data_IF_645277840067
#
_entry.id   IF_645277840067
#
_cell.length_a   1.000
_cell.length_b   1.000
_cell.length_c   1.000
_cell.angle_alpha   90.00
_cell.angle_beta   90.00
_cell.angle_gamma   90.00
#
_symmetry.space_group_name_H-M   'P 1'
#
loop_
_entity.id
_entity.type
_entity.pdbx_description
1 polymer ?
#
# COMPACT_ATOMS: atom_id res chain seq x y z
N UNK A 1 -59.23 12.78 -22.85
CA UNK A 1 -58.30 12.80 -21.80
C UNK A 1 -58.16 11.71 -21.13
N UNK A 2 -58.86 11.00 -20.60
CA UNK A 2 -58.11 9.47 -20.25
C UNK A 2 -57.07 8.48 -20.83
N UNK A 3 -57.41 8.65 -22.28
CA UNK A 3 -56.06 7.97 -22.59
C UNK A 3 -54.79 8.19 -22.42
N UNK A 4 -55.02 9.99 -22.82
CA UNK A 4 -53.60 10.68 -22.28
C UNK A 4 -53.08 10.78 -20.78
N UNK A 5 -54.35 10.43 -20.03
CA UNK A 5 -53.90 10.23 -18.38
C UNK A 5 -53.16 8.84 -18.25
N UNK A 6 -53.69 7.87 -19.25
CA UNK A 6 -53.44 6.22 -18.84
C UNK A 6 -52.21 5.89 -19.87
N UNK A 7 -51.25 7.32 -20.68
CA UNK A 7 -50.11 7.15 -21.12
C UNK A 7 -48.95 7.65 -20.26
N UNK A 8 -49.42 8.59 -19.73
CA UNK A 8 -48.86 9.80 -18.50
C UNK A 8 -48.16 8.55 -17.66
N UNK A 9 -49.38 7.75 -16.92
CA UNK A 9 -49.38 6.32 -15.87
C UNK A 9 -48.06 6.01 -16.33
N UNK A 10 -48.34 5.15 -17.37
CA UNK A 10 -47.66 4.05 -18.14
C UNK A 10 -46.21 4.51 -18.09
N UNK A 11 -45.79 5.49 -18.37
CA UNK A 11 -44.42 6.29 -18.79
C UNK A 11 -43.64 6.44 -17.59
N UNK A 12 -44.78 7.24 -16.37
CA UNK A 12 -44.22 7.18 -15.06
C UNK A 12 -43.89 6.24 -14.10
N UNK A 13 -44.59 5.16 -14.41
CA UNK A 13 -44.09 4.04 -13.94
C UNK A 13 -43.32 3.02 -14.14
N UNK A 14 -42.74 3.11 -15.40
CA UNK A 14 -41.26 2.80 -16.03
C UNK A 14 -39.83 3.52 -16.12
N UNK A 15 -40.11 4.81 -15.94
CA UNK A 15 -39.43 5.93 -15.57
C UNK A 15 -39.20 5.96 -13.88
N UNK A 16 -39.96 5.54 -13.04
CA UNK A 16 -40.06 5.10 -11.72
C UNK A 16 -38.63 4.01 -11.35
N UNK A 17 -39.56 2.73 -12.16
CA UNK A 17 -38.99 1.16 -12.22
C UNK A 17 -37.45 1.41 -12.29
N UNK A 18 -37.02 1.89 -13.68
CA UNK A 18 -35.72 2.53 -14.27
C UNK A 18 -35.22 3.13 -13.61
N UNK A 19 -35.47 4.14 -12.62
CA UNK A 19 -34.70 4.57 -11.38
C UNK A 19 -34.04 3.78 -10.54
N UNK A 20 -35.13 3.36 -10.07
CA UNK A 20 -34.82 2.04 -8.89
C UNK A 20 -33.64 1.06 -9.13
N UNK A 21 -34.12 0.73 -10.52
CA UNK A 21 -32.49 -0.01 -11.02
C UNK A 21 -31.74 0.27 -10.70
N UNK A 22 -31.67 1.58 -11.33
CA UNK A 22 -29.79 2.38 -11.53
C UNK A 22 -28.89 2.75 -9.79
N UNK A 23 -30.24 2.78 -8.82
CA UNK A 23 -29.95 2.72 -7.37
C UNK A 23 -29.22 1.73 -7.26
N UNK A 24 -29.63 0.32 -7.39
CA UNK A 24 -29.77 -0.64 -7.20
C UNK A 24 -28.08 -1.38 -7.38
N UNK A 25 -28.33 -0.44 -9.37
CA UNK A 25 -26.59 -0.82 -9.93
C UNK A 25 -25.58 0.16 -9.34
N UNK A 26 -25.88 1.19 -8.74
CA UNK A 26 -24.93 1.87 -8.35
C UNK A 26 -24.16 1.09 -6.78
N UNK A 27 -25.20 0.85 -6.13
CA UNK A 27 -25.08 0.11 -4.54
C UNK A 27 -24.25 -1.10 -4.97
N UNK A 28 -24.19 -1.65 -5.78
CA UNK A 28 -23.70 -3.06 -6.16
C UNK A 28 -22.10 -2.20 -6.81
N UNK A 29 -22.47 -1.97 -7.85
CA UNK A 29 -20.91 -1.15 -8.20
C UNK A 29 -20.09 -0.39 -6.90
N UNK A 30 -20.42 -0.13 -6.56
CA UNK A 30 -19.70 1.05 -4.98
C UNK A 30 -18.84 -0.70 -4.45
N UNK A 31 -19.29 -1.35 -3.99
CA UNK A 31 -18.79 -2.69 -3.84
C UNK A 31 -17.30 -3.45 -4.38
N UNK A 32 -17.19 -3.23 -5.47
CA UNK A 32 -16.88 -3.32 -6.45
C UNK A 32 -15.29 -2.01 -6.18
N UNK A 33 -16.16 -1.36 -6.89
CA UNK A 33 -14.89 0.18 -6.02
C UNK A 33 -14.39 0.01 -5.18
N UNK A 34 -14.81 -0.17 -3.28
CA UNK A 34 -14.14 -0.27 -2.51
C UNK A 34 -12.97 -1.55 -2.54
N UNK A 35 -13.41 -2.54 -3.22
CA UNK A 35 -12.30 -3.76 -3.31
C UNK A 35 -11.42 -2.85 -4.43
N UNK A 36 -11.10 -2.33 -4.93
CA UNK A 36 -10.31 -1.62 -6.15
C UNK A 36 -9.70 -0.39 -5.06
N UNK A 37 -10.57 0.12 -4.03
CA UNK A 37 -9.81 1.06 -2.91
C UNK A 37 -8.60 0.66 -2.04
N UNK A 38 -9.18 -0.54 -1.75
CA UNK A 38 -7.91 -1.63 -0.54
C UNK A 38 -6.78 -1.87 -1.58
N UNK A 39 -7.18 -2.48 -2.81
CA UNK A 39 -5.62 -2.85 -3.66
C UNK A 39 -5.02 -1.70 -4.08
N UNK A 40 -5.27 -0.15 -4.03
CA UNK A 40 -4.75 0.97 -4.17
C UNK A 40 -4.20 1.31 -3.06
N UNK A 41 -4.91 0.77 -1.79
CA UNK A 41 -4.01 1.36 -0.21
C UNK A 41 -2.83 0.33 -0.12
N UNK A 42 -3.22 -0.70 -0.78
CA UNK A 42 -2.14 -1.82 -0.42
C UNK A 42 -0.96 -1.43 -1.65
N UNK A 43 -0.66 -0.53 -2.38
CA UNK A 43 0.17 0.03 -3.10
C UNK A 43 0.80 1.14 -2.36
N UNK A 44 0.17 1.88 -1.44
CA UNK A 44 0.65 2.22 -0.57
C UNK A 44 1.28 2.28 0.35
N UNK A 45 0.79 1.09 0.77
CA UNK A 45 1.48 0.38 1.86
C UNK A 45 2.54 -0.18 1.66
N UNK A 46 3.24 -0.66 0.22
CA UNK A 46 4.65 -1.16 -0.40
C UNK A 46 5.52 0.33 -0.45
N UNK A 47 4.77 1.09 -0.60
CA UNK A 47 5.26 2.45 -0.75
C UNK A 47 5.96 2.59 0.34
N UNK A 48 5.21 2.76 1.57
CA UNK A 48 5.61 3.10 3.21
C UNK A 48 7.02 2.28 3.38
N UNK A 49 6.31 0.86 3.08
CA UNK A 49 7.30 0.09 3.28
C UNK A 49 8.86 0.53 2.82
N UNK A 50 8.80 1.05 1.56
CA UNK A 50 9.99 1.26 1.20
C UNK A 50 10.92 2.27 1.25
N UNK A 51 10.37 3.66 1.90
CA UNK A 51 10.67 4.39 2.69
C UNK A 51 11.23 4.02 3.94
N UNK A 52 10.08 3.15 4.53
CA UNK A 52 10.77 2.33 6.13
C UNK A 52 12.42 1.77 5.74
N UNK A 53 12.07 0.87 4.57
CA UNK A 53 13.60 0.32 3.95
C UNK A 53 14.69 1.67 4.25
N UNK A 54 14.66 2.68 3.51
CA UNK A 54 15.27 3.83 3.09
C UNK A 54 15.85 4.31 4.27
N UNK A 55 14.75 4.61 5.15
CA UNK A 55 15.29 5.14 6.89
C UNK A 55 16.16 3.99 7.41
N UNK A 56 15.77 2.84 7.53
CA UNK A 56 16.71 2.28 8.20
C UNK A 56 18.31 1.88 7.53
N UNK A 57 18.18 1.97 6.34
CA UNK A 57 19.63 1.56 5.45
C UNK A 57 20.20 2.92 5.79
N UNK A 58 19.62 3.92 5.87
CA UNK A 58 20.73 4.90 5.88
C UNK A 58 21.14 5.38 7.75
N UNK A 59 19.99 4.96 8.78
CA UNK A 59 20.48 4.85 10.10
C UNK A 59 21.54 3.38 10.26
N UNK A 60 21.50 2.71 9.71
CA UNK A 60 22.76 1.77 9.36
C UNK A 60 24.34 2.22 8.56
N UNK A 61 24.00 2.82 7.55
CA UNK A 61 25.52 3.62 7.11
C UNK A 61 25.49 4.33 8.28
N UNK A 62 25.01 5.50 9.18
CA UNK A 62 25.73 6.49 10.05
C UNK A 62 26.04 5.38 10.95
N UNK A 63 25.67 4.23 11.42
CA UNK A 63 26.14 3.61 12.43
C UNK A 63 28.00 2.96 12.43
N UNK A 64 27.89 2.87 10.81
CA UNK A 64 28.52 2.19 10.09
C UNK A 64 29.96 3.32 10.45
N UNK A 65 29.76 4.32 9.85
CA UNK A 65 30.77 5.82 9.87
C UNK A 65 30.97 6.21 10.62
N UNK A 66 30.52 5.72 11.89
CA UNK A 66 30.63 6.56 13.04
C UNK A 66 31.54 5.08 13.95
N UNK A 67 31.16 3.77 13.51
CA UNK A 67 32.45 2.98 14.17
C UNK A 67 33.73 3.15 13.08
N UNK A 68 33.64 3.55 11.90
CA UNK A 68 34.61 3.53 11.12
C UNK A 68 35.31 4.94 11.47
N UNK A 69 34.72 6.37 11.73
CA UNK A 69 35.28 7.18 12.50
C UNK A 69 36.24 7.30 13.53
N UNK A 70 35.52 6.53 14.81
CA UNK A 70 36.37 6.33 15.91
C UNK A 70 37.26 5.56 15.83
N UNK A 71 37.74 4.05 14.96
CA UNK A 71 38.67 3.67 14.67
C UNK A 71 39.64 4.30 14.19
N UNK A 72 39.34 5.02 12.90
CA UNK A 72 40.35 5.88 12.56
C UNK A 72 40.90 6.85 13.56
N UNK A 73 40.40 7.36 14.60
CA UNK A 73 40.34 8.77 15.56
C UNK A 73 41.81 7.75 16.63
N UNK A 74 41.56 6.48 16.85
CA UNK A 74 42.35 5.91 17.71
C UNK A 74 43.68 5.51 17.05
N UNK A 75 43.41 5.09 15.60
CA UNK A 75 44.86 5.01 15.10
C UNK A 75 45.68 6.04 15.14
N UNK A 76 45.16 7.10 14.58
CA UNK A 76 45.99 8.56 14.54
C UNK A 76 46.14 8.85 16.01
N UNK A 77 46.03 8.15 17.14
CA UNK A 77 46.73 8.55 18.26
C UNK A 77 47.60 7.59 18.67
N UNK A 78 47.43 6.53 18.18
CA UNK A 78 48.75 5.01 18.00
C UNK A 78 49.95 5.43 17.73
N UNK A 79 49.52 6.57 16.60
CA UNK A 79 50.31 7.03 15.39
C UNK A 79 51.22 8.28 16.23
N UNK A 80 50.87 8.22 17.17
CA UNK A 80 51.33 9.52 18.08
C UNK A 80 51.09 11.01 17.62
N UNK A 81 50.16 10.84 16.71
CA UNK A 81 50.26 12.99 15.75
C UNK A 81 49.29 13.92 16.99
N UNK A 82 49.69 13.51 18.01
CA UNK A 82 48.37 14.11 18.84
C UNK A 82 49.41 15.04 19.86
N UNK A 83 50.83 15.02 19.89
CA UNK A 83 51.14 16.27 20.78
C UNK A 83 50.94 16.59 22.36
N UNK A 84 50.11 15.12 22.91
CA UNK A 84 49.93 14.74 24.24
C UNK A 84 50.65 13.75 24.77
N UNK A 85 51.16 14.03 26.32
CA UNK A 85 52.20 13.43 27.11
C UNK A 85 51.39 12.21 27.02
N UNK A 86 52.94 11.16 27.57
CA UNK A 86 52.26 9.26 27.19
C UNK A 86 51.00 9.10 28.22
N UNK A 87 50.85 9.63 29.37
CA UNK A 87 49.68 9.47 30.23
C UNK A 87 48.50 9.28 29.52
N UNK A 88 48.50 10.91 29.21
CA UNK A 88 47.04 11.65 29.11
C UNK A 88 46.72 10.76 27.21
N UNK A 89 47.64 10.57 26.64
CA UNK A 89 47.26 9.48 25.40
C UNK A 89 46.65 8.30 25.57
N UNK A 90 47.22 7.39 26.77
CA UNK A 90 46.79 6.18 27.36
C UNK A 90 45.50 6.26 27.84
N UNK A 91 44.95 7.22 28.65
CA UNK A 91 43.72 7.41 29.00
C UNK A 91 42.56 7.94 27.88
N UNK A 92 42.74 8.50 26.47
CA UNK A 92 42.38 8.79 25.85
C UNK A 92 42.43 7.47 24.63
N UNK A 93 42.51 6.62 24.79
CA UNK A 93 42.93 5.27 24.07
C UNK A 93 42.14 4.49 24.21
N UNK A 94 42.19 4.13 26.16
CA UNK A 94 41.11 3.60 26.61
C UNK A 94 39.53 4.20 26.58
N UNK A 95 39.33 5.29 26.60
CA UNK A 95 38.26 5.97 26.15
C UNK A 95 37.36 5.13 25.20
N UNK A 96 38.43 5.71 23.59
CA UNK A 96 37.68 5.59 22.66
C UNK A 96 37.66 4.09 22.01
N UNK A 97 38.17 3.00 22.93
CA UNK A 97 38.40 1.34 22.85
C UNK A 97 36.85 1.46 23.31
N UNK A 98 36.54 1.57 24.63
CA UNK A 98 35.07 1.64 25.19
C UNK A 98 33.92 2.16 24.37
N UNK A 99 34.03 3.76 23.63
CA UNK A 99 33.28 4.41 22.80
C UNK A 99 33.49 3.02 21.26
N UNK A 100 34.25 2.67 20.82
CA UNK A 100 34.35 1.55 19.65
C UNK A 100 33.66 0.28 19.77
N UNK A 101 34.06 -0.14 20.96
CA UNK A 101 32.56 -1.16 21.69
C UNK A 101 31.57 -1.26 21.12
N UNK A 102 30.71 0.13 22.13
CA UNK A 102 30.03 0.67 22.44
C UNK A 102 28.98 0.92 20.72
N UNK A 103 29.91 1.51 19.54
CA UNK A 103 29.71 1.48 18.27
C UNK A 103 29.48 0.36 17.71
N UNK A 104 30.54 -0.85 18.03
CA UNK A 104 30.16 -2.29 17.53
C UNK A 104 28.88 -2.51 17.74
N UNK A 105 28.87 -2.73 18.97
CA UNK A 105 27.40 -3.01 19.69
C UNK A 105 26.21 -2.65 19.14
N UNK A 106 26.07 -1.01 18.76
CA UNK A 106 24.64 -0.68 18.33
C UNK A 106 25.24 -0.65 16.57
N UNK A 107 25.97 -0.67 16.22
CA UNK A 107 25.69 -1.15 14.51
C UNK A 107 25.11 -2.56 14.69
N UNK A 108 25.62 -3.52 15.01
CA UNK A 108 24.64 -4.51 15.08
C UNK A 108 23.62 -4.95 15.28
N UNK A 109 22.77 -4.11 16.73
CA UNK A 109 21.92 -4.25 16.52
C UNK A 109 20.42 -3.22 15.40
N UNK A 110 21.35 -2.52 14.59
CA UNK A 110 20.59 -1.50 13.58
C UNK A 110 21.03 -2.73 12.62
N UNK A 111 22.12 -3.18 12.16
CA UNK A 111 21.96 -4.37 11.54
C UNK A 111 20.95 -5.12 11.40
N UNK A 112 20.63 -6.04 12.80
CA UNK A 112 20.29 -7.27 12.75
C UNK A 112 18.54 -6.52 12.60
N UNK A 113 18.10 -5.68 13.11
CA UNK A 113 16.47 -4.97 13.24
C UNK A 113 16.36 -4.38 11.70
N UNK A 114 17.30 -4.03 10.90
CA UNK A 114 17.30 -3.78 9.25
C UNK A 114 17.22 -5.47 8.56
N UNK A 115 17.83 -5.73 9.22
CA UNK A 115 17.39 -7.41 8.26
C UNK A 115 16.43 -7.98 8.63
N UNK A 116 16.31 -8.07 9.90
CA UNK A 116 14.37 -8.80 10.10
C UNK A 116 13.64 -8.19 9.67
N UNK A 117 13.73 -6.34 9.20
CA UNK A 117 12.91 -5.68 8.72
C UNK A 117 12.30 -6.21 7.35
N UNK A 118 13.78 -6.24 6.48
CA UNK A 118 13.51 -6.52 4.99
C UNK A 118 13.26 -7.70 4.77
N UNK A 119 13.44 -8.99 5.89
CA UNK A 119 13.30 -10.38 5.55
C UNK A 119 11.93 -10.86 6.10
N UNK A 120 11.06 -9.42 6.45
CA UNK A 120 9.89 -9.70 6.79
C UNK A 120 8.77 -9.02 5.95
N UNK A 121 9.32 -7.81 5.11
CA UNK A 121 9.12 -7.02 4.21
C UNK A 121 8.75 -7.91 2.74
N UNK A 122 10.24 -8.26 2.51
CA UNK A 122 10.67 -9.24 1.16
C UNK A 122 9.56 -10.67 1.38
N UNK A 123 9.00 -11.30 2.08
CA UNK A 123 7.86 -12.01 2.31
C UNK A 123 6.40 -11.22 2.38
N UNK A 124 6.24 -10.46 2.81
CA UNK A 124 5.00 -9.77 1.94
C UNK A 124 5.00 -9.45 0.70
N UNK A 125 5.84 -8.83 0.52
CA UNK A 125 6.15 -8.49 -0.91
C UNK A 125 5.33 -9.59 -1.90
N UNK A 126 6.42 -11.15 -1.33
CA UNK A 126 6.23 -12.07 -2.49
C UNK A 126 5.10 -12.62 -2.46
N UNK A 127 3.87 -12.75 -1.51
CA UNK A 127 3.17 -13.25 -0.74
C UNK A 127 2.32 -11.94 -1.62
N UNK A 128 2.15 -10.93 -1.72
CA UNK A 128 0.81 -9.68 -2.75
C UNK A 128 1.80 -9.99 -4.13
N UNK A 129 2.39 -10.36 -4.66
CA UNK A 129 2.71 -10.33 -6.01
C UNK A 129 1.98 -11.69 -6.46
N UNK A 130 1.84 -13.11 -5.41
CA UNK A 130 1.18 -14.27 -6.12
C UNK A 130 -0.02 -13.99 -6.14
N UNK A 131 -0.59 -13.05 -5.41
CA UNK A 131 -2.43 -13.18 -4.70
C UNK A 131 -2.39 -12.05 -6.13
N UNK A 132 -2.00 -10.71 -6.18
CA UNK A 132 -3.06 -9.42 -6.96
C UNK A 132 -3.33 -10.05 -7.92
N UNK A 133 -2.53 -10.87 -9.01
CA UNK A 133 -3.21 -10.79 -10.20
C UNK A 133 -4.46 -11.95 -10.54
N UNK A 134 -4.67 -13.06 -9.09
CA UNK A 134 -5.69 -13.72 -8.57
C UNK A 134 -6.99 -12.53 -8.58
N UNK A 135 -6.55 -11.75 -7.45
CA UNK A 135 -7.73 -11.22 -6.62
C UNK A 135 -8.37 -9.99 -7.90
N UNK A 136 -7.41 -9.58 -8.77
CA UNK A 136 -7.81 -8.50 -9.46
C UNK A 136 -8.46 -9.52 -10.43
N UNK A 137 -8.19 -10.07 -11.31
CA UNK A 137 -8.70 -10.98 -12.22
C UNK A 137 -10.36 -11.60 -12.00
N UNK A 138 -10.45 -12.07 -10.62
CA UNK A 138 -11.45 -12.39 -9.83
C UNK A 138 -12.23 -10.98 -9.85
N UNK A 139 -12.05 -10.17 -9.44
CA UNK A 139 -12.44 -8.88 -9.07
C UNK A 139 -13.23 -7.88 -10.01
N UNK A 140 -12.70 -8.51 -11.14
CA UNK A 140 -13.05 -7.76 -12.71
C UNK A 140 -14.09 -8.88 -13.60
N UNK A 141 -13.41 -9.93 -13.03
CA UNK A 141 -15.09 -10.89 -13.79
C UNK A 141 -16.16 -11.27 -12.99
N UNK A 142 -15.68 -10.55 -11.67
CA UNK A 142 -17.23 -10.44 -11.07
C UNK A 142 -18.24 -9.08 -11.47
N UNK A 143 -17.03 -8.10 -11.14
CA UNK A 143 -18.12 -7.18 -11.80
C UNK A 143 -18.37 -7.11 -13.62
N UNK A 144 -17.72 -8.25 -14.45
CA UNK A 144 -18.45 -8.11 -15.81
C UNK A 144 -19.34 -8.72 -15.89
N UNK A 145 -19.62 -9.91 -15.25
CA UNK A 145 -20.63 -10.40 -14.90
C UNK A 145 -21.71 -9.79 -13.84
N UNK A 146 -21.69 -9.07 -13.31
CA UNK A 146 -22.41 -8.20 -12.47
C UNK A 146 -23.21 -7.28 -13.74
N UNK A 147 -22.18 -6.54 -14.20
CA UNK A 147 -22.67 -5.58 -15.96
C UNK A 147 -23.79 -6.26 -16.69
N UNK A 148 -23.37 -7.45 -17.16
CA UNK A 148 -23.91 -8.55 -17.88
C UNK A 148 -25.49 -8.58 -17.24
N UNK A 149 -25.16 -8.63 -16.20
CA UNK A 149 -26.49 -9.14 -15.86
C UNK A 149 -27.54 -8.07 -15.62
N UNK A 150 -27.18 -6.93 -15.15
CA UNK A 150 -27.48 -5.30 -15.60
C UNK A 150 -28.30 -5.33 -16.52
N UNK A 151 -27.50 -4.95 -17.76
CA UNK A 151 -27.87 -4.68 -19.11
C UNK A 151 -28.74 -5.83 -19.10
N UNK A 152 -28.15 -6.96 -18.81
CA UNK A 152 -30.07 -7.86 -19.16
C UNK A 152 -31.14 -7.48 -18.79
N UNK A 153 -31.30 -7.03 -17.68
CA UNK A 153 -32.28 -6.30 -16.46
C UNK A 153 -32.73 -5.04 -17.49
N UNK A 154 -31.95 -3.93 -17.90
CA UNK A 154 -32.34 -2.85 -18.42
C UNK A 154 -32.93 -3.06 -19.52
N UNK A 155 -32.32 -4.15 -20.48
CA UNK A 155 -32.74 -4.26 -21.76
C UNK A 155 -35.02 -4.88 -21.74
N UNK A 156 -34.96 -6.03 -20.66
CA UNK A 156 -36.33 -6.37 -20.39
C UNK A 156 -36.83 -5.27 -19.77
N UNK A 157 -36.62 -4.34 -19.01
CA UNK A 157 -37.69 -3.06 -18.15
C UNK A 157 -37.88 -2.15 -19.58
N UNK A 158 -36.92 -1.73 -20.41
CA UNK A 158 -36.93 -0.96 -21.29
C UNK A 158 -37.66 -1.75 -22.90
N UNK A 159 -37.77 -3.45 -22.92
CA UNK A 159 -38.85 -4.19 -23.79
C UNK A 159 -40.31 -4.04 -23.16
N UNK A 160 -40.38 -4.36 -21.77
CA UNK A 160 -41.80 -4.10 -21.48
C UNK A 160 -42.15 -2.39 -21.52
N UNK A 161 -41.05 -1.94 -21.14
CA UNK A 161 -42.13 -0.36 -21.38
C UNK A 161 -42.36 0.23 -22.77
N UNK A 162 -41.42 -0.81 -23.68
CA UNK A 162 -41.91 -0.15 -25.46
C UNK A 162 -43.40 -1.12 -25.82
N UNK A 163 -43.44 -2.14 -25.13
CA UNK A 163 -44.22 -3.23 -25.43
C UNK A 163 -45.71 -2.78 -24.21
N UNK A 164 -45.94 -1.77 -23.50
CA UNK A 164 -46.59 -0.96 -22.78
C UNK A 164 -47.03 -0.33 -24.02
N UNK A 165 -46.44 0.66 -24.72
CA UNK A 165 -46.42 1.77 -25.12
C UNK A 165 -47.32 1.44 -26.86
N UNK A 166 -46.74 0.36 -27.15
CA UNK A 166 -46.99 -0.14 -28.37
C UNK A 166 -48.40 -0.54 -28.48
N UNK A 167 -49.00 -1.81 -26.99
CA UNK A 167 -49.99 -2.15 -26.94
C UNK A 167 -51.10 -1.30 -26.60
N UNK A 168 -51.38 -0.43 -26.32
CA UNK A 168 -52.02 0.84 -26.58
C UNK A 168 -52.59 1.84 -27.47
#
# INVERSE_FOLDING_TARGET
MAALYVHITCNTNHLFEAGQTVEGILEEEEQYADQLKEYMAFADSLSTVCRKYECMQYDFERAEDNLTNKQIQKEQLNLGKAGNTPEQREQKIKQLEEQIKQADSDLRKVGEETQKFIDTALRDIDRFKRQKVKDLREIFTNYAIMQIKQCKKGIAVWTSAKDCLTKM
#
